data_IF_705317071722
#
_entry.id   IF_705317071722
#
_cell.length_a   1.000
_cell.length_b   1.000
_cell.length_c   1.000
_cell.angle_alpha   90.00
_cell.angle_beta   90.00
_cell.angle_gamma   90.00
#
_symmetry.space_group_name_H-M   'P 1'
#
loop_
_entity.id
_entity.type
_entity.pdbx_description
1 polymer ?
#
# COMPACT_ATOMS: atom_id res chain seq x y z
N UNK A 1 21.98 -20.22 -1.41
CA UNK A 1 21.68 -20.24 -2.99
C UNK A 1 22.00 -19.18 -4.07
N UNK A 2 22.54 -19.29 -4.82
CA UNK A 2 23.13 -17.81 -5.90
C UNK A 2 22.17 -18.14 -7.38
N UNK A 3 20.87 -18.62 -6.96
CA UNK A 3 20.33 -18.58 -8.25
C UNK A 3 19.68 -16.80 -8.09
N UNK A 4 18.84 -16.43 -9.23
CA UNK A 4 18.77 -14.94 -9.28
C UNK A 4 17.25 -15.54 -8.83
N UNK A 5 16.58 -14.53 -7.92
CA UNK A 5 14.74 -14.75 -8.00
C UNK A 5 14.32 -13.37 -7.75
N UNK A 6 13.17 -13.13 -8.10
CA UNK A 6 12.09 -11.78 -7.77
C UNK A 6 10.86 -12.16 -6.94
N UNK A 7 10.65 -10.48 -6.40
CA UNK A 7 9.08 -11.34 -5.66
C UNK A 7 7.78 -11.85 -6.40
N UNK A 8 7.66 -11.97 -7.57
CA UNK A 8 7.00 -12.25 -8.48
C UNK A 8 7.05 -13.83 -8.30
N UNK A 9 8.48 -15.21 -8.24
CA UNK A 9 8.38 -15.99 -7.90
C UNK A 9 7.93 -16.26 -7.08
N UNK A 10 7.15 -15.72 -5.58
CA UNK A 10 6.70 -16.23 -4.40
C UNK A 10 5.71 -17.27 -5.27
N UNK A 11 4.58 -16.64 -5.93
CA UNK A 11 3.43 -17.05 -6.19
C UNK A 11 3.69 -18.36 -6.83
N UNK A 12 3.79 -18.42 -8.24
CA UNK A 12 4.37 -19.91 -8.82
C UNK A 12 5.15 -20.71 -7.92
N UNK A 13 5.76 -20.38 -6.84
CA UNK A 13 6.24 -21.68 -6.60
C UNK A 13 5.44 -22.35 -5.85
N UNK A 14 5.12 -21.38 -5.26
CA UNK A 14 3.38 -21.69 -3.87
C UNK A 14 2.68 -23.03 -4.92
N UNK A 15 1.82 -22.49 -5.85
CA UNK A 15 1.65 -22.89 -6.38
C UNK A 15 1.63 -24.32 -7.03
N UNK A 16 2.98 -24.31 -7.47
CA UNK A 16 3.63 -25.56 -7.62
C UNK A 16 4.27 -26.78 -6.94
N UNK A 17 4.61 -26.18 -6.09
CA UNK A 17 4.36 -26.85 -4.50
C UNK A 17 3.85 -27.50 -4.02
N UNK A 18 2.55 -26.77 -4.13
CA UNK A 18 1.13 -27.77 -3.89
C UNK A 18 0.90 -28.51 -4.61
N UNK A 19 0.99 -28.42 -6.28
CA UNK A 19 0.62 -28.87 -7.47
C UNK A 19 -0.81 -28.55 -8.10
N UNK A 20 -0.84 -27.35 -7.53
CA UNK A 20 -2.34 -26.43 -7.83
C UNK A 20 -1.98 -26.00 -8.98
N UNK A 21 -2.42 -25.68 -10.27
CA UNK A 21 -2.88 -25.15 -11.70
C UNK A 21 -3.49 -24.20 -10.92
N UNK A 22 -2.73 -22.89 -11.89
CA UNK A 22 -3.07 -21.62 -11.71
C UNK A 22 -4.26 -21.76 -12.59
N UNK A 23 -5.57 -20.75 -11.76
CA UNK A 23 -6.65 -20.53 -12.81
C UNK A 23 -6.60 -19.57 -13.48
N UNK A 24 -6.85 -19.55 -14.76
CA UNK A 24 -7.17 -18.73 -15.96
C UNK A 24 -8.40 -17.48 -15.68
N UNK A 25 -8.88 -18.16 -15.20
CA UNK A 25 -10.77 -16.96 -14.47
C UNK A 25 -10.75 -17.67 -13.30
N UNK A 26 -10.97 -16.27 -12.72
CA UNK A 26 -11.59 -16.19 -10.88
C UNK A 26 -13.15 -15.25 -10.87
N UNK A 27 -13.96 -15.68 -10.19
CA UNK A 27 -14.68 -15.21 -10.04
C UNK A 27 -15.58 -14.63 -11.74
N UNK A 28 -15.12 -15.14 -12.56
CA UNK A 28 -15.83 -14.60 -13.54
C UNK A 28 -14.73 -13.80 -14.67
N UNK A 29 -13.62 -13.49 -14.13
CA UNK A 29 -12.69 -12.64 -14.74
C UNK A 29 -11.37 -13.14 -14.83
N UNK A 30 -11.49 -13.13 -15.89
CA UNK A 30 -9.59 -13.43 -16.47
C UNK A 30 -8.18 -13.16 -15.81
N UNK A 31 -8.04 -13.96 -15.99
CA UNK A 31 -6.38 -13.57 -14.96
C UNK A 31 -5.41 -12.84 -15.81
N UNK A 32 -4.13 -11.76 -15.19
CA UNK A 32 -3.15 -11.57 -16.12
C UNK A 32 -2.41 -13.06 -15.97
N UNK A 33 -1.39 -13.15 -16.94
CA UNK A 33 -0.40 -13.90 -16.82
C UNK A 33 0.11 -13.94 -15.39
N UNK A 34 0.91 -14.68 -14.95
CA UNK A 34 1.94 -14.60 -14.15
C UNK A 34 3.47 -14.96 -14.53
N UNK A 35 3.95 -13.85 -14.08
CA UNK A 35 5.17 -13.29 -14.98
C UNK A 35 6.28 -14.09 -14.09
N UNK A 36 6.47 -14.66 -12.95
CA UNK A 36 7.18 -15.33 -12.04
C UNK A 36 7.71 -16.86 -12.30
N UNK A 37 8.66 -17.28 -12.25
CA UNK A 37 9.00 -18.41 -12.33
C UNK A 37 8.96 -19.61 -10.98
N UNK A 38 9.03 -20.87 -11.02
CA UNK A 38 8.52 -21.25 -9.96
C UNK A 38 10.08 -21.46 -9.46
N UNK A 39 10.74 -21.33 -8.29
CA UNK A 39 12.05 -21.80 -7.50
C UNK A 39 12.05 -23.56 -7.29
N UNK A 40 10.58 -24.19 -7.40
CA UNK A 40 10.84 -25.34 -6.58
C UNK A 40 11.94 -26.67 -7.20
N UNK A 41 12.24 -26.23 -8.48
CA UNK A 41 13.60 -26.91 -9.25
C UNK A 41 14.90 -26.42 -8.10
N UNK A 42 14.64 -25.25 -7.34
CA UNK A 42 16.22 -25.06 -6.47
C UNK A 42 16.35 -26.10 -4.78
N UNK A 43 14.80 -26.47 -4.65
CA UNK A 43 14.65 -26.89 -3.60
C UNK A 43 15.66 -28.15 -2.92
N UNK A 44 15.91 -29.46 -3.94
CA UNK A 44 16.95 -30.46 -3.77
C UNK A 44 18.06 -29.92 -4.83
N UNK A 45 18.69 -28.72 -5.40
CA UNK A 45 19.54 -28.95 -5.95
C UNK A 45 20.67 -27.27 -5.49
N UNK A 46 21.71 -27.46 -5.59
CA UNK A 46 23.11 -26.37 -5.22
C UNK A 46 23.33 -25.55 -6.36
N UNK A 47 22.87 -26.73 -8.03
CA UNK A 47 23.12 -25.65 -8.91
C UNK A 47 22.93 -24.20 -9.40
N UNK A 48 24.16 -23.34 -9.96
CA UNK A 48 23.75 -22.06 -10.39
C UNK A 48 23.08 -21.56 -11.07
N UNK A 49 22.81 -22.32 -12.14
CA UNK A 49 21.74 -22.06 -13.40
C UNK A 49 20.44 -21.58 -12.85
N UNK A 50 19.98 -19.99 -13.11
CA UNK A 50 18.54 -19.83 -12.88
C UNK A 50 17.75 -19.84 -13.87
N UNK A 51 16.39 -20.50 -13.90
CA UNK A 51 15.49 -20.65 -15.26
C UNK A 51 15.00 -19.16 -15.56
N UNK A 52 15.41 -18.38 -14.31
CA UNK A 52 14.68 -16.87 -14.72
C UNK A 52 15.50 -16.55 -16.17
N UNK A 53 14.19 -15.88 -16.79
CA UNK A 53 14.52 -15.21 -17.98
C UNK A 53 14.98 -13.34 -17.48
N UNK A 54 15.01 -12.40 -18.32
CA UNK A 54 15.14 -11.41 -17.88
C UNK A 54 14.24 -10.50 -17.26
N UNK A 55 15.06 -10.01 -16.21
CA UNK A 55 13.60 -8.99 -15.08
C UNK A 55 14.63 -7.43 -15.38
N UNK A 56 13.57 -6.83 -15.73
CA UNK A 56 13.31 -5.25 -15.82
C UNK A 56 12.91 -4.67 -14.04
N UNK A 57 13.42 -3.54 -14.08
CA UNK A 57 13.08 -2.97 -12.98
C UNK A 57 12.97 -0.93 -13.63
N UNK A 58 12.02 -0.53 -12.56
CA UNK A 58 11.65 0.46 -12.94
C UNK A 58 10.67 1.64 -11.35
N UNK A 59 11.48 2.33 -11.29
CA UNK A 59 10.79 3.22 -10.44
C UNK A 59 11.27 4.66 -10.07
N UNK A 60 9.90 5.51 -10.95
CA UNK A 60 10.34 7.00 -10.86
C UNK A 60 11.13 7.26 -12.32
N UNK A 61 11.44 6.71 -12.80
CA UNK A 61 12.33 6.69 -14.36
C UNK A 61 13.55 5.86 -13.84
N UNK A 62 14.23 5.92 -13.03
CA UNK A 62 15.19 4.62 -12.58
C UNK A 62 14.97 3.79 -13.00
N UNK A 63 15.94 3.21 -13.96
CA UNK A 63 15.94 2.11 -14.56
C UNK A 63 17.07 0.80 -14.33
N UNK A 64 16.38 -0.38 -13.84
CA UNK A 64 17.39 -1.28 -14.17
C UNK A 64 17.25 -2.62 -14.66
N UNK A 65 18.13 -3.54 -15.37
CA UNK A 65 17.48 -5.04 -16.44
C UNK A 65 18.48 -5.86 -15.67
N UNK A 66 18.33 -7.22 -15.14
CA UNK A 66 19.58 -8.08 -14.83
C UNK A 66 18.87 -9.14 -16.06
N UNK A 67 19.73 -9.82 -16.85
CA UNK A 67 19.82 -11.10 -17.47
C UNK A 67 21.49 -11.80 -17.60
N UNK A 68 21.54 -12.92 -17.68
CA UNK A 68 22.38 -13.75 -17.31
C UNK A 68 23.42 -13.51 -16.79
N UNK A 69 23.11 -13.10 -15.73
CA UNK A 69 24.53 -12.80 -14.25
C UNK A 69 24.93 -11.12 -14.41
N UNK A 70 24.06 -10.39 -15.50
CA UNK A 70 25.01 -9.24 -15.90
C UNK A 70 23.89 -8.37 -15.00
N UNK A 71 23.79 -7.11 -14.65
CA UNK A 71 23.49 -5.97 -14.29
C UNK A 71 23.20 -5.20 -15.18
N UNK A 72 22.47 -4.37 -15.88
CA UNK A 72 22.57 -2.84 -16.40
C UNK A 72 21.47 -1.56 -15.87
N UNK A 73 22.02 -0.56 -14.82
CA UNK A 73 21.40 0.42 -14.42
C UNK A 73 21.48 1.59 -14.59
N UNK A 74 20.50 2.53 -14.74
CA UNK A 74 20.15 3.92 -14.59
C UNK A 74 20.03 4.47 -13.71
N UNK A 75 20.17 5.77 -12.58
CA UNK A 75 20.10 7.14 -12.65
C UNK A 75 19.09 7.92 -12.85
N UNK A 76 18.05 8.34 -13.20
CA UNK A 76 17.69 9.43 -13.68
C UNK A 76 17.40 10.74 -12.35
N UNK A 77 17.56 11.58 -13.56
CA UNK A 77 17.65 13.00 -13.01
C UNK A 77 16.03 13.83 -13.40
N UNK A 78 15.24 14.11 -13.21
CA UNK A 78 13.70 14.67 -13.17
C UNK A 78 13.81 15.62 -13.98
N UNK A 79 13.11 15.84 -15.50
CA UNK A 79 12.72 16.89 -16.17
C UNK A 79 13.80 16.44 -16.96
N UNK A 80 15.00 15.81 -17.07
CA UNK A 80 16.27 15.04 -18.36
C UNK A 80 15.55 14.26 -19.05
N UNK A 81 15.82 14.51 -20.21
CA UNK A 81 16.10 13.47 -21.45
C UNK A 81 15.87 11.95 -21.09
N UNK A 82 15.23 10.69 -21.21
CA UNK A 82 16.09 9.69 -21.04
C UNK A 82 16.81 8.80 -21.50
N UNK A 83 16.87 9.58 -22.86
CA UNK A 83 18.02 9.43 -23.68
C UNK A 83 19.87 9.72 -23.18
N UNK A 84 19.45 10.88 -22.64
CA UNK A 84 20.99 11.04 -21.79
C UNK A 84 21.63 10.94 -20.69
N UNK A 85 20.38 9.73 -20.08
CA UNK A 85 21.08 8.82 -18.73
C UNK A 85 22.37 7.98 -18.93
N UNK A 86 23.18 7.88 -18.04
CA UNK A 86 24.45 7.15 -17.84
C UNK A 86 24.39 6.09 -17.91
N UNK A 87 24.10 4.73 -17.98
CA UNK A 87 24.19 3.26 -17.29
C UNK A 87 25.56 2.95 -17.06
N UNK A 88 25.63 1.91 -16.06
CA UNK A 88 26.68 1.27 -15.50
C UNK A 88 26.06 0.10 -16.01
N UNK A 89 27.20 -1.09 -16.30
CA UNK A 89 27.46 -2.03 -16.47
C UNK A 89 27.82 -3.31 -15.67
N UNK A 90 27.38 -4.52 -14.63
CA UNK A 90 28.35 -5.41 -13.81
C UNK A 90 27.83 -6.81 -13.76
N UNK A 91 29.00 -7.40 -13.85
CA UNK A 91 28.50 -8.90 -13.42
C UNK A 91 28.26 -9.48 -12.35
N UNK A 92 27.41 -9.46 -12.21
CA UNK A 92 26.91 -9.76 -10.99
C UNK A 92 27.80 -10.90 -9.84
N UNK A 93 27.53 -12.48 -11.18
CA UNK A 93 28.09 -13.82 -10.64
C UNK A 93 29.62 -13.63 -9.97
N UNK A 94 30.65 -12.02 -10.89
CA UNK A 94 31.92 -11.93 -10.67
C UNK A 94 32.06 -10.77 -9.25
N UNK A 95 31.00 -9.59 -9.20
CA UNK A 95 31.17 -8.47 -8.45
C UNK A 95 29.71 -8.16 -7.83
N UNK A 96 29.20 -8.87 -6.84
CA UNK A 96 28.12 -8.92 -6.22
C UNK A 96 27.22 -7.41 -5.63
N UNK A 97 28.84 -6.74 -5.66
CA UNK A 97 28.79 -5.57 -4.91
C UNK A 97 28.54 -4.16 -5.55
N UNK A 98 28.97 -4.28 -7.13
CA UNK A 98 28.68 -3.21 -7.98
C UNK A 98 29.94 -2.37 -8.08
N UNK A 99 30.89 -3.24 -8.02
CA UNK A 99 32.16 -2.36 -7.15
C UNK A 99 33.13 -1.86 -8.84
N UNK A 100 33.24 -2.85 -9.97
CA UNK A 100 33.83 -2.81 -11.05
C UNK A 100 32.64 -2.61 -12.16
N UNK A 101 32.44 -1.24 -12.55
CA UNK A 101 31.66 -0.94 -13.82
C UNK A 101 32.39 -1.29 -15.00
N UNK A 102 31.73 -2.28 -15.48
CA UNK A 102 32.30 -3.00 -17.12
C UNK A 102 31.36 -2.04 -18.47
N UNK A 103 31.10 -0.60 -18.11
CA UNK A 103 30.14 -0.29 -19.64
C UNK A 103 30.93 0.58 -20.36
N UNK A 104 32.14 0.86 -20.10
CA UNK A 104 33.27 1.17 -20.70
C UNK A 104 34.72 0.22 -21.23
N UNK A 105 34.45 -0.94 -20.83
CA UNK A 105 35.22 -1.97 -21.45
C UNK A 105 34.16 -3.08 -21.93
N UNK A 106 33.02 -3.03 -21.61
CA UNK A 106 32.02 -4.12 -22.20
C UNK A 106 30.76 -2.95 -23.07
N UNK A 107 31.15 -1.93 -24.28
CA UNK A 107 29.95 -1.21 -24.32
C UNK A 107 28.64 -2.17 -25.29
N UNK A 108 29.40 -2.88 -26.02
CA UNK A 108 28.76 -3.88 -27.17
C UNK A 108 27.41 -4.44 -25.86
N UNK A 109 28.04 -5.16 -24.72
CA UNK A 109 27.00 -5.75 -23.77
C UNK A 109 26.06 -4.72 -23.46
N UNK A 110 26.47 -3.81 -22.85
CA UNK A 110 25.58 -2.63 -21.87
C UNK A 110 24.72 -2.23 -23.67
N UNK A 111 24.93 -2.04 -24.73
CA UNK A 111 23.69 -1.72 -25.60
C UNK A 111 22.97 -2.93 -25.39
N UNK A 112 23.25 -4.02 -25.68
CA UNK A 112 22.34 -5.14 -25.78
C UNK A 112 21.27 -5.32 -24.13
N UNK A 113 21.70 -5.09 -23.35
CA UNK A 113 21.24 -4.71 -22.03
C UNK A 113 19.86 -3.45 -22.09
N UNK A 114 20.56 -2.70 -22.60
CA UNK A 114 19.54 -1.39 -22.35
C UNK A 114 18.44 -1.33 -23.55
N UNK A 115 19.43 -2.31 -24.86
CA UNK A 115 17.98 -2.63 -25.39
C UNK A 115 16.76 -3.85 -24.97
N UNK A 116 17.28 -4.77 -24.28
CA UNK A 116 16.64 -5.68 -23.99
C UNK A 116 15.51 -5.04 -22.71
N UNK A 117 15.86 -3.85 -21.75
CA UNK A 117 15.21 -3.03 -21.15
C UNK A 117 13.77 -2.31 -21.51
N UNK A 118 14.50 -1.88 -22.87
CA UNK A 118 13.51 -1.20 -23.30
C UNK A 118 12.15 -2.30 -23.96
N UNK A 119 12.64 -3.40 -24.86
CA UNK A 119 11.58 -4.47 -24.83
C UNK A 119 10.76 -5.00 -23.29
N UNK A 120 11.65 -5.54 -23.02
CA UNK A 120 10.91 -5.72 -21.36
C UNK A 120 9.66 -4.70 -21.02
N UNK A 121 10.13 -3.37 -21.06
CA UNK A 121 9.22 -2.54 -20.62
C UNK A 121 8.09 -2.09 -21.55
N UNK A 122 8.17 -2.56 -22.74
CA UNK A 122 7.21 -2.27 -24.15
C UNK A 122 6.12 -3.55 -23.54
N UNK A 123 7.03 -4.60 -23.49
CA UNK A 123 6.29 -5.92 -23.05
C UNK A 123 5.07 -6.05 -21.91
N UNK A 124 5.82 -5.19 -21.08
CA UNK A 124 5.09 -5.20 -19.75
C UNK A 124 4.33 -3.93 -19.38
N UNK A 125 4.08 -3.12 -20.40
CA UNK A 125 3.16 -2.18 -20.29
C UNK A 125 3.92 -0.75 -19.12
N UNK A 126 5.43 -0.70 -19.04
CA UNK A 126 5.70 0.26 -18.27
C UNK A 126 5.81 0.96 -19.17
N UNK A 127 5.85 1.60 -20.56
CA UNK A 127 5.98 2.69 -20.96
C UNK A 127 4.22 3.45 -20.90
N UNK A 128 3.93 4.65 -20.88
CA UNK A 128 5.18 5.91 -20.84
C UNK A 128 5.89 6.09 -19.49
N UNK A 129 6.94 6.35 -19.41
CA UNK A 129 7.45 6.49 -17.88
C UNK A 129 7.17 7.69 -17.29
N UNK A 130 7.35 7.68 -16.23
CA UNK A 130 7.13 8.55 -15.11
C UNK A 130 8.01 9.49 -14.30
N UNK A 131 8.72 10.36 -14.41
CA UNK A 131 10.03 10.78 -13.78
C UNK A 131 9.26 11.70 -12.74
N UNK A 132 8.01 12.21 -12.44
CA UNK A 132 7.29 13.09 -11.35
C UNK A 132 7.94 12.86 -9.92
N UNK A 133 8.40 11.55 -9.84
CA UNK A 133 8.74 11.30 -8.07
C UNK A 133 7.55 11.44 -7.31
N UNK A 134 7.72 12.52 -6.17
CA UNK A 134 6.86 12.09 -5.31
C UNK A 134 5.42 12.93 -5.55
N UNK A 135 5.81 13.74 -6.59
CA UNK A 135 4.33 14.25 -7.01
C UNK A 135 3.48 13.15 -7.55
N UNK A 136 3.55 12.15 -7.98
CA UNK A 136 3.24 11.18 -8.34
C UNK A 136 1.77 10.79 -7.16
N UNK A 137 2.12 10.97 -6.22
CA UNK A 137 1.56 10.50 -4.73
C UNK A 137 0.68 12.02 -4.40
N UNK A 138 0.81 12.79 -4.73
CA UNK A 138 0.11 14.05 -5.20
C UNK A 138 -1.15 14.18 -5.51
N UNK A 139 -2.61 14.12 -4.23
CA UNK A 139 -3.78 14.06 -4.62
C UNK A 139 -4.23 15.04 -5.81
N UNK A 140 -3.28 15.69 -6.26
CA UNK A 140 -3.81 16.73 -7.83
C UNK A 140 -3.07 16.15 -8.82
N UNK A 141 -2.47 14.70 -9.08
CA UNK A 141 -1.82 14.59 -10.34
C UNK A 141 -2.47 13.31 -10.60
N UNK A 142 -3.41 12.72 -9.80
CA UNK A 142 -4.15 11.27 -9.99
C UNK A 142 -5.92 11.85 -10.80
N UNK A 143 -5.67 11.67 -12.10
CA UNK A 143 -7.71 12.24 -12.62
C UNK A 143 -7.75 11.03 -12.30
N UNK A 144 -9.83 11.71 -11.66
CA UNK A 144 -10.57 10.91 -11.23
C UNK A 144 -10.33 10.36 -9.62
N UNK A 145 -9.32 10.65 -9.04
CA UNK A 145 -9.19 10.27 -7.48
C UNK A 145 -10.53 10.72 -6.52
N UNK A 146 -10.40 9.81 -5.97
CA UNK A 146 -12.13 9.94 -5.03
C UNK A 146 -11.33 11.00 -3.64
N UNK A 147 -10.61 12.00 -4.02
CA UNK A 147 -9.75 12.37 -2.72
C UNK A 147 -10.36 13.66 -3.34
N UNK A 148 -10.82 13.89 -4.63
CA UNK A 148 -11.56 15.78 -4.49
C UNK A 148 -12.74 15.79 -3.97
N UNK A 149 -13.25 14.79 -3.66
CA UNK A 149 -14.79 15.02 -2.37
C UNK A 149 -14.37 15.59 -1.00
N UNK A 150 -15.40 16.24 -0.60
CA UNK A 150 -15.07 16.90 0.76
C UNK A 150 -16.26 15.90 1.75
N UNK A 151 -17.02 14.90 1.07
CA UNK A 151 -17.96 14.04 2.23
C UNK A 151 -18.37 13.00 0.99
N UNK A 152 -18.29 12.59 2.03
CA UNK A 152 -18.20 10.31 1.45
C UNK A 152 -19.61 9.92 2.36
N UNK A 153 -20.71 9.12 1.99
CA UNK A 153 -20.87 8.28 2.56
C UNK A 153 -21.38 6.69 2.11
N UNK A 154 -21.64 6.35 2.82
CA UNK A 154 -20.68 4.77 2.54
C UNK A 154 -22.35 4.35 3.63
N UNK A 155 -22.91 2.85 2.91
CA UNK A 155 -24.14 2.43 3.54
C UNK A 155 -23.62 0.53 3.34
N UNK A 156 -23.39 0.44 4.80
CA UNK A 156 -22.71 -0.83 5.26
C UNK A 156 -24.14 -1.93 4.79
N UNK A 157 -23.47 -3.23 4.42
CA UNK A 157 -22.45 -3.81 4.75
C UNK A 157 -21.21 -3.29 3.44
N UNK A 158 -20.47 -2.87 3.69
CA UNK A 158 -19.24 -2.45 2.71
C UNK A 158 -18.20 -3.72 2.49
N UNK A 159 -17.17 -4.09 1.54
CA UNK A 159 -16.19 -4.71 1.26
C UNK A 159 -15.17 -3.66 1.81
N UNK A 160 -14.29 -4.36 2.41
CA UNK A 160 -12.33 -3.63 2.52
C UNK A 160 -12.10 -2.47 1.55
N UNK A 161 -12.09 -0.94 1.92
CA UNK A 161 -12.03 -0.49 1.06
C UNK A 161 -10.41 0.04 0.63
N UNK A 162 -10.20 -0.27 -0.34
CA UNK A 162 -8.48 -0.29 -0.28
C UNK A 162 -8.03 0.91 -0.12
N UNK A 163 -6.60 1.53 0.20
CA UNK A 163 -6.03 2.64 0.82
C UNK A 163 -6.40 3.99 -0.32
N UNK A 164 -6.22 3.62 -1.36
CA UNK A 164 -6.23 4.65 -2.62
C UNK A 164 -7.56 5.28 -3.07
N UNK A 165 -8.60 4.09 -2.31
CA UNK A 165 -9.83 4.72 -2.73
C UNK A 165 -10.51 5.44 -1.37
N UNK A 166 -9.86 4.96 -0.16
CA UNK A 166 -10.20 5.83 1.51
C UNK A 166 -10.31 7.67 0.65
N UNK A 167 -11.30 8.20 1.80
CA UNK A 167 -11.15 9.44 1.83
C UNK A 167 -9.73 10.14 2.39
N UNK A 168 -9.03 11.13 1.97
CA UNK A 168 -8.17 11.48 2.47
C UNK A 168 -8.63 12.86 3.81
N UNK A 169 -7.92 12.15 5.14
CA UNK A 169 -8.04 12.32 6.59
C UNK A 169 -6.88 12.93 6.57
N UNK A 170 -5.68 12.50 6.00
CA UNK A 170 -4.44 13.06 6.74
C UNK A 170 -4.15 14.86 6.58
N UNK A 171 -3.73 15.63 7.32
CA UNK A 171 -3.59 16.73 7.37
C UNK A 171 -4.49 17.89 7.27
N UNK A 172 -5.86 17.67 7.63
CA UNK A 172 -7.27 18.47 7.51
C UNK A 172 -8.13 18.26 9.03
N UNK A 173 -8.91 18.91 9.21
CA UNK A 173 -9.93 19.03 9.98
C UNK A 173 -10.80 18.12 9.17
N UNK A 174 -11.69 17.00 10.20
CA UNK A 174 -12.53 16.45 9.83
C UNK A 174 -13.68 15.96 11.00
N UNK A 175 -14.12 15.27 10.36
CA UNK A 175 -16.05 14.50 11.14
C UNK A 175 -16.65 13.43 10.31
N UNK A 176 -16.13 12.00 11.34
CA UNK A 176 -16.83 11.45 10.94
C UNK A 176 -18.30 10.75 11.36
N UNK A 177 -19.85 10.53 10.97
CA UNK A 177 -20.67 10.35 11.74
C UNK A 177 -21.45 9.16 11.29
N UNK A 178 -22.08 8.34 11.96
CA UNK A 178 -22.59 7.07 11.51
C UNK A 178 -24.13 6.96 12.45
N UNK A 179 -25.07 6.86 11.39
CA UNK A 179 -26.35 6.92 11.96
C UNK A 179 -26.47 5.04 12.00
N UNK A 180 -26.60 5.06 13.33
CA UNK A 180 -27.08 3.48 13.99
C UNK A 180 -28.21 2.97 14.56
N UNK A 181 -28.63 2.17 14.94
CA UNK A 181 -29.90 1.87 14.90
C UNK A 181 -29.80 0.75 16.22
N UNK A 182 -30.49 0.93 17.31
CA UNK A 182 -30.21 0.28 18.60
C UNK A 182 -31.43 -0.61 18.87
N UNK A 183 -31.13 -1.51 19.27
CA UNK A 183 -32.22 -2.69 19.68
C UNK A 183 -32.61 -2.27 20.87
N UNK A 184 -33.04 -3.49 22.12
CA UNK A 184 -32.82 -3.63 23.47
C UNK A 184 -32.01 -4.90 24.14
N UNK A 185 -30.95 -4.46 23.36
CA UNK A 185 -29.56 -4.89 23.57
C UNK A 185 -28.33 -3.66 23.97
N UNK A 186 -27.57 -3.51 24.34
CA UNK A 186 -26.16 -2.92 23.98
C UNK A 186 -25.58 -3.12 22.89
N UNK A 187 -25.21 -2.23 22.08
CA UNK A 187 -24.26 -2.02 20.82
C UNK A 187 -23.11 -2.35 21.39
N UNK A 188 -22.50 -2.94 20.85
CA UNK A 188 -21.05 -3.33 20.50
C UNK A 188 -20.42 -3.86 19.12
N UNK A 189 -19.06 -3.32 18.52
CA UNK A 189 -18.66 -3.17 17.54
C UNK A 189 -17.83 -2.07 16.84
N UNK A 190 -17.36 -2.71 16.07
CA UNK A 190 -16.63 -1.28 15.29
C UNK A 190 -17.24 -0.57 14.68
N UNK A 191 -17.44 0.77 14.31
CA UNK A 191 -17.99 1.44 13.54
C UNK A 191 -17.40 2.22 12.44
N UNK A 192 -16.12 2.71 12.28
CA UNK A 192 -14.92 2.91 11.30
C UNK A 192 -13.56 2.15 11.69
N UNK A 193 -12.82 1.72 11.11
CA UNK A 193 -11.29 1.16 11.44
C UNK A 193 -10.40 2.12 10.28
N UNK A 194 -9.42 2.21 10.04
CA UNK A 194 -8.09 2.68 8.97
C UNK A 194 -6.95 2.47 9.85
N UNK A 195 -6.21 1.98 9.01
CA UNK A 195 -5.02 1.39 9.34
C UNK A 195 -4.74 0.05 9.78
N UNK A 196 -3.67 0.01 10.37
CA UNK A 196 -2.84 -1.33 11.41
C UNK A 196 -2.87 -0.79 12.80
N UNK A 197 -2.08 -2.55 13.48
CA UNK A 197 -1.90 -2.37 14.75
C UNK A 197 -0.73 -0.91 15.09
N UNK A 198 -0.28 -0.83 14.30
CA UNK A 198 1.32 0.07 14.46
C UNK A 198 1.09 1.68 14.03
N UNK A 199 -0.07 2.03 13.24
CA UNK A 199 -0.49 3.24 12.97
C UNK A 199 -1.79 3.40 12.08
N UNK A 200 -2.80 4.44 12.88
CA UNK A 200 -4.36 4.30 12.39
C UNK A 200 -5.28 4.59 13.14
N UNK A 201 -6.15 4.60 12.75
CA UNK A 201 -7.34 5.04 13.90
C UNK A 201 -8.61 4.02 13.78
N UNK A 202 -9.09 4.16 14.50
CA UNK A 202 -10.72 3.09 15.11
C UNK A 202 -11.65 3.76 15.83
N UNK A 203 -12.64 3.62 15.55
CA UNK A 203 -14.06 4.16 16.11
C UNK A 203 -15.02 3.14 16.55
N UNK A 204 -15.40 2.90 17.41
CA UNK A 204 -15.94 1.69 17.61
C UNK A 204 -16.38 1.82 19.61
N UNK A 205 -17.64 0.76 19.54
CA UNK A 205 -18.55 1.23 21.02
C UNK A 205 -17.93 -0.49 21.43
N UNK A 206 -17.73 -0.08 23.07
CA UNK A 206 -17.10 -1.63 23.91
C UNK A 206 -18.15 -0.77 25.57
N UNK A 207 -18.51 -2.03 25.86
CA UNK A 207 -18.67 -2.25 27.10
C UNK A 207 -19.73 -0.96 27.82
N UNK A 208 -20.33 -0.87 26.14
CA UNK A 208 -21.40 0.72 26.53
C UNK A 208 -20.67 1.91 26.04
N UNK A 209 -19.19 1.66 26.15
CA UNK A 209 -18.62 3.32 25.67
C UNK A 209 -18.26 3.14 24.66
N UNK A 210 -18.36 4.36 24.33
CA UNK A 210 -18.08 4.72 22.69
C UNK A 210 -16.49 4.96 22.67
N UNK A 211 -15.52 5.05 21.95
CA UNK A 211 -14.25 4.67 21.65
C UNK A 211 -13.99 5.33 20.35
N UNK A 212 -13.01 6.46 20.58
CA UNK A 212 -12.39 6.16 19.81
C UNK A 212 -10.55 6.80 19.67
N UNK A 213 -9.84 5.49 18.87
CA UNK A 213 -7.91 5.32 19.22
C UNK A 213 -7.43 5.52 17.87
N UNK A 214 -6.75 6.75 18.51
CA UNK A 214 -6.06 7.36 17.62
C UNK A 214 -4.46 6.98 17.80
N UNK A 215 -3.97 5.58 16.85
CA UNK A 215 -2.52 5.27 16.75
C UNK A 215 -1.62 5.30 16.02
N UNK A 216 -0.58 6.32 16.88
CA UNK A 216 0.48 6.91 16.60
C UNK A 216 1.57 6.11 16.39
N UNK A 217 1.90 5.50 15.39
CA UNK A 217 3.83 4.58 15.55
C UNK A 217 3.45 3.22 17.13
N UNK A 218 2.14 3.46 16.99
CA UNK A 218 2.27 1.92 18.77
C UNK A 218 1.96 2.65 19.81
N UNK A 219 1.68 4.48 19.84
CA UNK A 219 1.37 5.23 21.10
C UNK A 219 -0.22 5.69 20.79
N UNK A 220 -0.89 4.78 21.65
CA UNK A 220 -2.04 4.92 21.63
C UNK A 220 -2.96 6.52 22.16
N UNK A 221 -3.49 7.37 22.07
CA UNK A 221 -4.48 8.23 22.41
C UNK A 221 -5.86 8.21 21.99
N UNK A 222 -6.52 7.50 22.98
CA UNK A 222 -8.11 7.34 23.27
C UNK A 222 -8.83 8.25 23.57
N UNK A 223 -9.83 8.63 23.48
CA UNK A 223 -10.88 9.28 23.52
C UNK A 223 -11.82 8.11 23.95
N UNK A 224 -12.91 8.29 25.13
CA UNK A 224 -13.70 7.56 25.17
C UNK A 224 -15.33 8.17 26.21
N UNK A 225 -16.25 7.88 25.90
CA UNK A 225 -17.19 8.10 26.59
C UNK A 225 -18.09 7.35 26.93
N UNK A 226 -19.12 6.80 28.18
CA UNK A 226 -19.93 6.28 28.52
C UNK A 226 -21.32 6.53 27.63
N UNK A 227 -21.94 5.55 26.97
CA UNK A 227 -23.37 6.16 26.50
C UNK A 227 -24.51 5.33 26.42
N UNK A 228 -25.36 5.52 26.83
CA UNK A 228 -26.46 5.15 27.28
C UNK A 228 -27.53 5.71 26.20
N UNK A 229 -28.09 4.35 25.48
CA UNK A 229 -28.77 4.74 24.04
C UNK A 229 -29.78 3.86 24.33
N UNK A 230 -31.51 4.55 24.05
CA UNK A 230 -32.75 3.86 24.26
C UNK A 230 -32.17 3.47 22.51
N UNK A 231 -33.40 2.25 22.84
CA UNK A 231 -34.14 1.69 21.44
C UNK A 231 -34.25 2.60 20.50
N UNK A 232 -34.32 2.87 19.39
CA UNK A 232 -34.49 4.12 18.31
C UNK A 232 -32.47 3.77 17.49
N UNK A 233 -33.06 5.06 16.66
CA UNK A 233 -31.86 5.50 15.87
C UNK A 233 -31.04 6.64 16.66
N UNK A 234 -30.01 6.69 16.54
CA UNK A 234 -29.05 7.53 17.11
C UNK A 234 -27.96 7.86 16.08
N UNK A 235 -27.41 9.27 16.48
CA UNK A 235 -26.12 9.70 15.42
C UNK A 235 -25.20 9.27 16.48
N UNK A 236 -23.73 8.41 16.39
CA UNK A 236 -22.42 8.70 16.60
C UNK A 236 -21.42 8.99 15.99
N UNK A 237 -20.57 10.05 16.33
CA UNK A 237 -19.84 10.80 15.67
C UNK A 237 -18.51 10.92 16.58
N UNK A 238 -17.45 11.60 15.80
CA UNK A 238 -16.16 11.70 15.76
C UNK A 238 -15.39 13.10 15.13
N UNK A 239 -15.16 13.88 15.85
CA UNK A 239 -14.84 15.94 14.98
C UNK A 239 -13.25 15.29 15.67
N UNK A 240 -12.72 15.84 14.73
CA UNK A 240 -11.39 15.93 14.65
C UNK A 240 -10.62 17.69 14.35
N UNK A 241 -10.30 18.26 15.42
CA UNK A 241 -9.95 19.62 15.04
C UNK A 241 -8.23 19.92 15.25
N UNK A 242 -8.08 20.14 13.57
CA UNK A 242 -6.32 20.25 13.58
C UNK A 242 -5.88 21.71 14.38
N UNK A 243 -5.00 21.80 14.92
CA UNK A 243 -3.84 22.90 15.07
C UNK A 243 -2.53 22.63 14.94
N UNK A 244 -2.10 23.12 13.47
CA UNK A 244 -0.89 22.61 12.98
C UNK A 244 -0.47 21.00 13.12
N UNK A 245 0.37 20.62 14.03
CA UNK A 245 1.06 19.72 14.16
C UNK A 245 0.56 18.80 15.22
N UNK A 246 -0.56 19.41 16.15
CA UNK A 246 -1.29 18.50 16.88
C UNK A 246 -2.70 18.92 16.49
N UNK A 247 -3.62 18.17 17.76
CA UNK A 247 -5.27 18.33 17.55
C UNK A 247 -6.32 17.74 18.60
N UNK A 248 -7.69 18.25 18.96
CA UNK A 248 -8.48 17.63 19.18
C UNK A 248 -9.04 16.86 18.66
N UNK A 249 -9.48 15.30 19.18
CA UNK A 249 -10.65 14.64 18.77
C UNK A 249 -11.73 14.76 19.99
N UNK A 250 -13.05 14.60 19.21
CA UNK A 250 -13.82 14.70 19.94
C UNK A 250 -15.17 14.08 19.96
N UNK A 251 -15.52 13.01 20.82
CA UNK A 251 -17.10 12.15 20.42
C UNK A 251 -17.72 13.02 20.52
N UNK A 252 -19.44 12.47 19.92
CA UNK A 252 -20.32 13.31 19.72
C UNK A 252 -21.70 12.08 19.63
N UNK A 253 -22.63 12.42 20.76
CA UNK A 253 -23.39 11.62 20.32
C UNK A 253 -25.14 12.36 20.27
N UNK A 254 -25.52 11.96 19.49
CA UNK A 254 -26.89 12.83 18.93
C UNK A 254 -26.92 13.99 18.91
N UNK A 255 -25.62 14.70 18.48
CA UNK A 255 -25.05 16.32 18.54
C UNK A 255 -24.66 16.83 19.09
N UNK A 256 -24.13 15.98 20.57
CA UNK A 256 -23.43 16.54 21.64
C UNK A 256 -22.30 15.92 21.94
N UNK A 257 -21.35 17.37 22.29
CA UNK A 257 -20.09 16.49 22.48
C UNK A 257 -19.80 15.96 24.23
N UNK A 258 -19.24 14.66 23.93
CA UNK A 258 -19.28 14.02 25.26
C UNK A 258 -17.80 13.28 25.48
N UNK A 259 -17.08 13.97 24.78
CA UNK A 259 -15.83 13.45 25.41
C UNK A 259 -14.80 13.65 24.46
N UNK A 260 -13.62 14.31 24.75
CA UNK A 260 -11.99 14.58 24.16
C UNK A 260 -11.03 13.77 24.49
N UNK A 261 -10.05 13.85 23.72
CA UNK A 261 -8.54 13.67 23.85
C UNK A 261 -7.84 14.75 22.83
N UNK A 262 -6.63 15.12 23.36
CA UNK A 262 -5.92 15.73 23.11
C UNK A 262 -4.29 15.27 21.82
N UNK A 263 -4.52 14.95 20.74
CA UNK A 263 -3.51 14.36 19.69
C UNK A 263 -2.58 15.85 19.78
N UNK A 264 -0.84 15.14 20.59
CA UNK A 264 0.69 15.76 20.86
C UNK A 264 0.78 15.63 19.15
N UNK A 265 1.10 14.88 18.24
CA UNK A 265 1.14 14.67 17.56
C UNK A 265 0.68 14.20 16.59
N UNK A 266 0.36 14.75 15.31
CA UNK A 266 -0.70 14.13 13.92
C UNK A 266 0.42 13.46 12.95
N UNK A 267 0.63 11.90 13.34
CA UNK A 267 1.54 11.64 11.86
C UNK A 267 0.57 11.08 10.66
N UNK A 268 1.35 11.23 9.71
CA UNK A 268 0.54 11.12 8.34
C UNK A 268 0.14 8.97 8.17
N UNK A 269 -0.52 8.72 8.27
CA UNK A 269 -0.60 7.74 7.91
C UNK A 269 0.23 7.06 6.46
N UNK A 270 1.27 6.82 6.42
CA UNK A 270 1.70 6.60 5.07
C UNK A 270 1.29 4.89 4.77
N UNK A 271 -0.03 4.39 4.52
CA UNK A 271 -0.01 3.23 4.17
C UNK A 271 -1.12 2.63 3.27
N UNK A 272 -0.38 1.53 2.59
CA UNK A 272 -1.02 0.65 2.29
C UNK A 272 -2.24 0.50 2.82
N UNK A 273 -2.18 0.44 3.83
CA UNK A 273 -3.90 0.15 4.37
C UNK A 273 -4.90 0.93 4.34
N UNK A 274 -6.38 -0.07 4.09
CA UNK A 274 -7.59 0.65 3.38
C UNK A 274 -8.13 0.93 4.65
N UNK A 275 -9.41 0.99 4.87
CA UNK A 275 -10.92 1.24 5.79
C UNK A 275 -11.32 -0.06 5.70
N UNK A 276 -11.70 0.11 6.73
CA UNK A 276 -13.48 -0.63 6.92
C UNK A 276 -14.29 0.00 7.99
N UNK A 277 -15.37 -0.58 7.15
CA UNK A 277 -16.59 0.10 8.02
C UNK A 277 -17.46 -1.45 8.51
N UNK A 278 -17.76 -1.20 10.37
CA UNK A 278 -18.43 -2.45 10.77
C UNK A 278 -17.32 -3.37 11.15
N UNK A 279 -16.45 -3.56 10.98
CA UNK A 279 -15.36 -4.23 11.51
C UNK A 279 -13.51 -3.46 11.39
N UNK A 280 -12.98 -4.40 11.76
CA UNK A 280 -11.75 -3.92 12.06
C UNK A 280 -10.77 -4.93 11.50
N UNK A 281 -10.71 -5.65 10.38
CA UNK A 281 -9.69 -6.80 10.23
C UNK A 281 -8.69 -6.82 9.52
N UNK A 282 -8.50 -8.07 9.12
CA UNK A 282 -6.51 -8.55 9.05
C UNK A 282 -5.68 -7.67 10.43
N UNK A 283 -5.70 -6.56 10.14
CA UNK A 283 -4.57 -6.19 11.47
C UNK A 283 -5.07 -4.78 12.25
N UNK A 284 -5.99 -5.39 12.94
CA UNK A 284 -7.05 -4.42 13.93
C UNK A 284 -5.86 -3.17 14.22
N UNK A 285 -6.60 -2.02 14.23
CA UNK A 285 -5.97 -1.14 15.00
C UNK A 285 -5.71 -1.12 16.47
N UNK A 286 -6.88 -1.90 17.28
CA UNK A 286 -7.00 -1.72 18.69
C UNK A 286 -7.39 -3.42 18.78
N UNK A 287 -6.68 -4.16 19.70
CA UNK A 287 -7.04 -5.44 19.56
C UNK A 287 -7.87 -5.38 20.94
#
# INVERSE_FOLDING_TARGET
RPQFCHITDIAPTVYDALGITVPSVVNGHGQMPMHGESLTYTFNTSTRETKRGPQYFEMMGHRAIWADGYKAVTFHDQNVPYENDTWGLYKLDEDFSEMHDLSTTQPAKLKEMIALWWEQAELHGVLPLDDRGIEIFGSKSRPGSPHYGNTYTYYPPVAHIPADACPLLSGRAWTITADVVVGNQPIEGVIYARGAHNIGHSFFVKDSVLHFDYNALGKHQRASAPISLKPGTHQLGVRFDREDSTGTITLIADGKDIGSVHIPKIVRVLGSMGMDLGSDQLSPVVS
#
